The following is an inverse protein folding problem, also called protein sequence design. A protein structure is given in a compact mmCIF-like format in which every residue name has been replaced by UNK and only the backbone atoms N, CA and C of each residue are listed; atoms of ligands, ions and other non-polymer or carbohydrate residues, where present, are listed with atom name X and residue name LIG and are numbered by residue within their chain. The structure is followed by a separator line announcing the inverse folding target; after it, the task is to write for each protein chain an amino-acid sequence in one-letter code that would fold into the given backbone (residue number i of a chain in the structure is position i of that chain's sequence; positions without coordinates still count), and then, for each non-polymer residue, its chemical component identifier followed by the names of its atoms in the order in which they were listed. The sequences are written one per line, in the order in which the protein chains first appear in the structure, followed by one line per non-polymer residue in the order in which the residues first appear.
data_IF_763364490672
#
_entry.id   IF_763364490672
#
_cell.length_a   1.000
_cell.length_b   1.000
_cell.length_c   1.000
_cell.angle_alpha   90.00
_cell.angle_beta   90.00
_cell.angle_gamma   90.00
#
_symmetry.space_group_name_H-M   'P 1'
#
loop_
_entity.id
_entity.type
_entity.pdbx_description
1 polymer ?
#
# COMPACT_ATOMS: atom_id res chain seq x y z
N UNK A 1 -58.34 -19.71 46.75
CA UNK A 1 -59.41 -18.48 46.66
C UNK A 1 -58.72 -17.96 47.31
N UNK A 2 -58.79 -16.06 46.73
CA UNK A 2 -58.42 -15.40 45.75
C UNK A 2 -57.79 -13.74 46.32
N UNK A 3 -57.07 -12.72 45.76
CA UNK A 3 -57.68 -12.47 44.30
C UNK A 3 -56.17 -11.30 43.86
N UNK A 4 -56.31 -11.55 42.33
CA UNK A 4 -55.53 -10.24 41.96
C UNK A 4 -55.22 -10.08 40.58
N UNK A 5 -56.53 -9.75 39.73
CA UNK A 5 -56.37 -9.41 38.34
C UNK A 5 -55.05 -8.48 37.79
N UNK A 6 -54.48 -7.84 36.98
CA UNK A 6 -54.14 -7.20 36.54
C UNK A 6 -53.93 -7.34 34.66
N UNK A 7 -54.60 -7.42 33.89
CA UNK A 7 -54.85 -6.24 32.94
C UNK A 7 -54.11 -5.91 31.63
N UNK A 8 -54.12 -5.91 30.44
CA UNK A 8 -53.09 -5.87 29.11
C UNK A 8 -52.36 -4.85 28.89
N UNK A 9 -50.82 -4.68 28.68
CA UNK A 9 -50.44 -3.78 28.41
C UNK A 9 -51.21 -3.12 26.67
N UNK A 10 -51.69 -2.04 26.46
CA UNK A 10 -52.07 -0.90 25.41
C UNK A 10 -51.28 -0.68 24.26
N UNK A 11 -51.52 -0.89 23.06
CA UNK A 11 -50.24 0.01 22.13
C UNK A 11 -50.83 1.24 22.02
N UNK A 12 -49.52 1.92 22.50
CA UNK A 12 -49.64 3.34 21.66
C UNK A 12 -48.48 3.90 21.97
N UNK A 13 -47.12 3.70 21.35
CA UNK A 13 -46.58 5.59 21.59
C UNK A 13 -45.94 5.47 20.04
N UNK A 14 -46.57 6.58 19.31
CA UNK A 14 -46.08 7.15 18.31
C UNK A 14 -45.23 7.93 18.60
N UNK A 15 -44.10 7.42 18.23
CA UNK A 15 -43.08 8.21 17.58
C UNK A 15 -43.21 9.56 16.67
N UNK A 16 -43.24 11.15 17.40
CA UNK A 16 -44.24 11.56 16.43
C UNK A 16 -42.74 11.90 15.49
N UNK A 17 -43.13 12.10 13.80
CA UNK A 17 -42.52 12.36 12.84
C UNK A 17 -42.15 13.75 12.99
N UNK A 18 -41.46 14.67 13.13
CA UNK A 18 -41.26 16.33 12.31
C UNK A 18 -41.17 15.74 11.05
N UNK A 19 -41.65 16.34 10.45
CA UNK A 19 -41.52 16.46 8.91
C UNK A 19 -40.50 17.50 8.61
N UNK A 20 -39.26 17.75 7.99
CA UNK A 20 -38.60 18.66 7.29
C UNK A 20 -38.84 19.66 6.90
N UNK A 21 -38.51 21.02 7.34
CA UNK A 21 -38.06 22.18 6.54
C UNK A 21 -36.76 22.51 6.51
N UNK A 22 -36.89 23.54 4.93
CA UNK A 22 -35.45 23.83 4.26
C UNK A 22 -34.53 23.26 3.78
N UNK A 23 -34.12 23.64 2.85
CA UNK A 23 -33.20 23.06 1.65
C UNK A 23 -31.64 23.19 2.18
N UNK A 24 -31.38 21.69 1.89
CA UNK A 24 -29.85 21.43 2.12
C UNK A 24 -29.20 21.65 0.86
N UNK A 25 -28.25 23.22 1.70
CA UNK A 25 -26.64 23.59 0.51
C UNK A 25 -26.42 22.60 0.06
N UNK A 26 -26.57 22.51 -1.61
CA UNK A 26 -26.04 21.64 -2.13
C UNK A 26 -24.32 20.81 -1.90
N UNK A 27 -24.67 19.73 -1.52
CA UNK A 27 -23.47 18.88 -1.27
C UNK A 27 -22.70 18.62 -2.43
N UNK A 28 -21.67 19.33 -2.89
CA UNK A 28 -20.82 19.45 -4.10
C UNK A 28 -19.97 17.91 -3.94
N UNK A 29 -20.52 16.62 -4.60
CA UNK A 29 -20.40 15.62 -4.88
C UNK A 29 -18.68 15.35 -5.98
N UNK A 30 -18.22 15.01 -5.86
CA UNK A 30 -17.02 14.55 -6.13
C UNK A 30 -16.29 15.16 -7.61
N UNK A 31 -17.72 14.81 -8.48
CA UNK A 31 -17.99 14.35 -10.29
C UNK A 31 -17.87 15.44 -10.58
N UNK A 32 -18.66 16.80 -9.60
CA UNK A 32 -19.40 17.96 -10.32
C UNK A 32 -17.75 18.75 -10.29
N UNK A 33 -16.67 18.58 -9.87
CA UNK A 33 -15.84 19.67 -9.78
C UNK A 33 -14.69 19.13 -11.29
N UNK A 34 -15.08 18.07 -12.23
CA UNK A 34 -14.50 18.28 -13.15
C UNK A 34 -15.35 19.06 -14.46
N UNK A 35 -16.39 19.42 -14.17
CA UNK A 35 -17.54 20.14 -15.47
C UNK A 35 -16.85 21.89 -15.17
N UNK A 36 -16.96 21.72 -13.72
CA UNK A 36 -16.74 23.82 -13.90
C UNK A 36 -14.73 23.87 -14.52
N UNK A 37 -14.43 22.83 -14.54
CA UNK A 37 -12.92 23.39 -15.20
C UNK A 37 -13.01 23.63 -16.70
N UNK A 38 -13.95 22.90 -17.46
CA UNK A 38 -14.16 22.51 -18.94
C UNK A 38 -14.86 23.49 -18.99
N UNK A 39 -15.50 24.48 -19.11
CA UNK A 39 -15.80 26.20 -19.21
C UNK A 39 -14.95 27.06 -19.35
N UNK A 40 -14.21 27.01 -18.48
CA UNK A 40 -13.25 28.25 -18.44
C UNK A 40 -12.18 28.67 -18.97
N UNK A 41 -12.39 26.94 -19.63
CA UNK A 41 -11.13 27.20 -21.29
C UNK A 41 -11.35 27.39 -22.72
N UNK A 42 -12.94 28.01 -22.88
CA UNK A 42 -13.49 27.77 -23.89
C UNK A 42 -13.68 29.63 -24.23
N UNK A 43 -14.10 30.03 -23.68
CA UNK A 43 -13.78 31.66 -23.64
C UNK A 43 -12.66 32.27 -23.65
N UNK A 44 -11.31 32.10 -23.34
CA UNK A 44 -10.13 32.52 -23.87
C UNK A 44 -9.90 32.46 -24.91
N UNK A 45 -10.33 31.74 -25.87
CA UNK A 45 -9.52 31.09 -27.10
C UNK A 45 -9.84 32.02 -28.89
N UNK A 46 -11.18 33.06 -28.52
CA UNK A 46 -11.62 33.89 -29.48
C UNK A 46 -11.50 34.85 -29.74
N UNK A 47 -10.21 35.70 -29.30
CA UNK A 47 -9.80 36.58 -29.64
C UNK A 47 -8.23 36.65 -30.05
N UNK A 48 -8.05 36.51 -31.50
CA UNK A 48 -6.51 37.16 -31.95
C UNK A 48 -6.58 36.13 -33.44
N UNK A 49 -7.61 36.58 -34.43
CA UNK A 49 -7.34 35.89 -35.67
C UNK A 49 -6.66 37.43 -36.31
N UNK A 50 -5.15 37.22 -37.14
CA UNK A 50 -4.43 37.48 -38.05
C UNK A 50 -3.69 37.12 -38.63
N UNK A 51 -3.64 36.15 -39.92
CA UNK A 51 -2.59 35.68 -40.91
C UNK A 51 -0.74 35.50 -40.29
N UNK A 52 -0.52 34.77 -41.02
CA UNK A 52 0.23 33.95 -41.69
C UNK A 52 0.64 32.74 -42.40
N UNK A 53 -0.14 31.97 -43.50
CA UNK A 53 0.23 31.40 -44.72
C UNK A 53 1.15 29.93 -44.92
N UNK A 54 0.94 28.64 -44.31
CA UNK A 54 1.11 28.06 -45.10
C UNK A 54 1.92 27.16 -44.94
N UNK A 55 1.92 25.52 -44.54
CA UNK A 55 2.05 24.45 -45.61
C UNK A 55 2.40 22.88 -44.50
N UNK A 56 1.47 22.13 -44.95
CA UNK A 56 0.70 20.83 -44.40
C UNK A 56 2.49 20.02 -44.20
N UNK A 57 2.82 18.95 -43.78
CA UNK A 57 3.31 17.82 -43.30
C UNK A 57 3.25 17.24 -42.49
N UNK A 58 2.64 16.16 -42.26
CA UNK A 58 2.07 14.99 -41.77
C UNK A 58 3.92 14.60 -40.48
N UNK A 59 4.03 14.95 -39.69
CA UNK A 59 4.96 14.09 -39.22
C UNK A 59 4.66 14.27 -37.45
N UNK A 60 3.62 12.98 -36.88
CA UNK A 60 3.69 12.59 -35.79
C UNK A 60 4.37 12.74 -34.52
N UNK A 61 4.51 13.24 -33.94
CA UNK A 61 6.00 13.67 -32.81
C UNK A 61 5.83 12.65 -31.89
N UNK A 62 7.35 11.44 -32.08
CA UNK A 62 7.56 10.58 -30.94
C UNK A 62 7.05 11.18 -29.76
N UNK A 63 6.26 10.51 -28.96
CA UNK A 63 6.09 10.67 -27.74
C UNK A 63 7.14 10.06 -27.06
N UNK A 64 7.64 10.72 -26.06
CA UNK A 64 8.87 10.25 -25.44
C UNK A 64 8.10 9.83 -24.07
N UNK A 65 8.03 8.01 -23.82
CA UNK A 65 7.51 7.55 -22.66
C UNK A 65 8.61 7.79 -21.56
N UNK A 66 9.46 8.31 -21.59
CA UNK A 66 10.56 8.59 -20.48
C UNK A 66 10.38 9.59 -19.12
N UNK A 67 9.64 10.90 -20.24
CA UNK A 67 8.92 12.30 -19.43
C UNK A 67 8.71 11.86 -17.79
N UNK A 68 7.66 10.88 -17.85
CA UNK A 68 6.64 11.18 -16.82
C UNK A 68 7.19 9.86 -15.42
N UNK A 69 8.44 9.46 -15.91
CA UNK A 69 8.99 8.19 -14.89
C UNK A 69 10.01 8.99 -14.15
N UNK A 70 10.91 9.41 -14.46
CA UNK A 70 11.85 10.01 -14.14
C UNK A 70 11.90 10.94 -12.89
N UNK A 71 10.96 11.98 -12.76
CA UNK A 71 10.74 12.91 -11.58
C UNK A 71 10.26 12.52 -10.26
N UNK A 72 9.42 11.33 -10.18
CA UNK A 72 9.44 10.55 -8.95
C UNK A 72 10.16 9.66 -8.82
N UNK A 73 10.97 8.88 -9.13
CA UNK A 73 12.75 8.22 -8.63
C UNK A 73 13.32 9.14 -7.85
N UNK A 74 13.51 10.45 -8.43
CA UNK A 74 14.66 11.67 -8.21
C UNK A 74 13.98 12.10 -6.34
N UNK A 75 12.58 11.59 -6.00
CA UNK A 75 12.04 12.53 -4.41
C UNK A 75 12.47 11.23 -3.64
N UNK A 76 12.84 10.19 -3.87
CA UNK A 76 12.57 8.66 -2.76
C UNK A 76 13.49 9.13 -1.90
N UNK A 77 13.12 8.71 -0.38
CA UNK A 77 14.25 8.95 1.05
C UNK A 77 14.52 10.72 0.91
N UNK A 78 14.06 11.45 0.19
CA UNK A 78 14.06 13.04 0.43
C UNK A 78 12.94 13.81 1.27
N UNK A 79 12.00 13.11 1.93
CA UNK A 79 11.10 13.34 2.30
C UNK A 79 11.33 13.37 3.88
N UNK A 80 12.59 12.50 4.68
CA UNK A 80 13.04 12.49 5.54
C UNK A 80 13.82 13.39 5.95
N UNK A 81 14.86 13.40 4.85
CA UNK A 81 16.01 14.27 5.15
C UNK A 81 15.54 15.73 5.32
N UNK A 82 14.76 15.95 4.59
CA UNK A 82 14.19 18.04 4.39
C UNK A 82 13.89 18.03 6.23
N UNK A 83 12.82 17.20 6.43
CA UNK A 83 12.74 17.62 8.04
C UNK A 83 13.51 17.20 8.89
N UNK A 84 14.67 16.60 8.59
CA UNK A 84 15.73 16.69 9.35
C UNK A 84 16.69 17.68 9.61
N UNK A 85 16.68 18.80 8.13
CA UNK A 85 17.56 19.33 8.28
C UNK A 85 16.99 20.34 8.32
N UNK A 86 15.62 20.91 8.54
CA UNK A 86 14.27 21.56 8.74
C UNK A 86 14.82 21.93 10.61
N UNK A 87 14.75 20.84 10.83
CA UNK A 87 14.06 20.97 12.59
C UNK A 87 15.78 20.89 13.37
N UNK A 88 17.00 20.59 12.62
CA UNK A 88 17.86 20.25 13.00
C UNK A 88 18.19 18.96 14.25
N UNK A 89 17.32 18.10 14.21
CA UNK A 89 17.15 17.03 14.94
C UNK A 89 16.38 15.56 14.23
N UNK A 90 17.03 14.43 14.37
CA UNK A 90 16.58 13.09 14.06
C UNK A 90 14.81 13.08 14.56
N UNK A 91 13.89 12.69 13.73
CA UNK A 91 12.19 12.49 14.52
C UNK A 91 12.30 11.34 15.04
N UNK A 92 12.34 11.44 16.27
CA UNK A 92 12.04 10.66 17.12
C UNK A 92 10.47 9.42 17.08
N UNK A 93 10.67 8.44 17.13
CA UNK A 93 9.72 7.09 16.87
C UNK A 93 9.69 6.47 18.31
N UNK A 94 7.92 6.43 18.35
CA UNK A 94 7.62 6.11 20.05
C UNK A 94 6.75 5.01 19.81
N UNK A 95 7.06 3.82 20.03
CA UNK A 95 6.06 2.98 19.34
C UNK A 95 5.42 2.46 20.83
N UNK A 96 4.06 2.65 21.00
CA UNK A 96 3.21 2.25 22.42
C UNK A 96 3.06 0.20 22.21
N UNK A 97 3.39 -0.35 23.50
CA UNK A 97 3.21 -1.47 23.47
C UNK A 97 2.33 -2.76 22.88
N UNK A 98 2.53 -3.39 22.34
CA UNK A 98 1.67 -3.97 21.40
C UNK A 98 1.30 -3.49 20.22
N UNK A 99 1.39 -2.59 19.92
CA UNK A 99 1.38 -1.62 18.91
C UNK A 99 2.90 -2.10 17.36
N UNK A 100 2.18 -2.23 16.10
CA UNK A 100 3.27 -2.25 15.23
C UNK A 100 3.84 -1.05 14.77
N UNK A 101 3.45 0.17 14.85
CA UNK A 101 3.42 1.06 14.25
C UNK A 101 3.37 2.96 15.30
N UNK A 102 4.18 3.49 15.22
CA UNK A 102 3.69 4.65 15.96
C UNK A 102 2.72 5.31 15.83
N UNK A 103 2.36 5.92 16.60
CA UNK A 103 0.76 6.37 17.04
C UNK A 103 0.86 7.95 16.33
N UNK A 104 1.29 8.79 16.04
CA UNK A 104 1.68 9.67 15.06
C UNK A 104 1.77 9.53 14.11
N UNK A 105 0.25 9.83 12.48
CA UNK A 105 0.40 9.17 11.02
C UNK A 105 1.90 9.96 10.59
N UNK A 106 2.14 10.62 10.68
CA UNK A 106 3.36 11.59 10.40
C UNK A 106 4.75 10.55 10.47
N UNK A 107 5.04 10.30 11.97
CA UNK A 107 5.80 9.56 11.81
C UNK A 107 5.39 7.75 11.73
N UNK A 108 4.58 7.18 11.92
CA UNK A 108 4.56 6.19 11.40
C UNK A 108 4.68 6.16 9.63
N UNK A 109 4.06 6.93 8.57
CA UNK A 109 4.34 7.34 7.46
C UNK A 109 5.92 7.34 6.93
N UNK A 110 7.21 8.43 7.77
CA UNK A 110 8.11 8.23 7.37
C UNK A 110 9.01 6.88 7.87
N UNK A 111 8.58 6.49 8.89
CA UNK A 111 9.43 5.17 9.37
C UNK A 111 8.91 4.20 8.55
N UNK A 112 7.73 4.09 7.98
CA UNK A 112 7.61 2.91 6.84
C UNK A 112 8.17 2.96 5.73
N UNK A 113 8.01 4.57 5.24
CA UNK A 113 8.96 4.95 4.14
C UNK A 113 10.46 4.32 3.93
N UNK A 114 10.99 4.61 5.10
CA UNK A 114 12.58 4.57 5.57
C UNK A 114 12.72 3.15 5.39
N UNK A 115 12.32 2.35 5.90
CA UNK A 115 12.36 1.21 6.38
C UNK A 115 12.02 0.63 5.11
N UNK A 116 11.22 0.54 4.42
CA UNK A 116 11.22 0.20 2.81
C UNK A 116 12.21 0.65 2.05
N UNK A 117 12.90 1.88 2.16
CA UNK A 117 14.16 2.20 1.41
C UNK A 117 15.12 1.40 1.90
N UNK A 118 15.57 1.00 3.06
CA UNK A 118 16.66 0.55 3.52
C UNK A 118 16.49 -1.07 3.01
N UNK A 119 14.65 -1.61 3.07
CA UNK A 119 14.60 -2.92 2.78
C UNK A 119 14.71 -3.42 1.44
N UNK A 120 15.16 -2.18 0.60
CA UNK A 120 15.18 -2.39 -0.91
C UNK A 120 16.60 -2.52 -1.67
N UNK A 121 17.43 -1.70 -0.56
CA UNK A 121 18.74 -1.45 -1.14
C UNK A 121 19.97 -2.61 -0.92
N UNK A 122 19.34 -3.35 0.30
CA UNK A 122 20.69 -4.29 0.57
C UNK A 122 20.38 -5.22 1.52
N UNK A 123 18.88 -5.84 2.06
CA UNK A 123 18.46 -6.78 2.78
C UNK A 123 18.63 -7.98 1.27
N UNK A 124 18.97 -9.40 2.01
CA UNK A 124 19.27 -10.81 0.85
C UNK A 124 17.22 -11.13 0.48
N UNK A 125 17.68 -11.65 -0.01
CA UNK A 125 15.92 -12.39 -0.30
C UNK A 125 15.34 -13.53 -0.31
N UNK A 126 15.69 -14.09 0.86
CA UNK A 126 15.18 -15.43 1.32
C UNK A 126 14.14 -16.26 0.82
N UNK A 127 14.28 -17.70 0.96
CA UNK A 127 13.02 -18.34 0.32
C UNK A 127 12.04 -18.38 1.57
N UNK A 128 12.47 -18.65 2.82
CA UNK A 128 11.73 -18.35 4.16
C UNK A 128 11.92 -17.01 4.83
N UNK A 129 10.74 -16.56 5.76
CA UNK A 129 10.90 -15.73 7.14
C UNK A 129 11.72 -16.25 8.19
N UNK A 130 11.59 -17.83 8.34
CA UNK A 130 12.38 -18.37 9.51
C UNK A 130 14.03 -18.20 9.40
N UNK A 131 14.43 -18.08 8.21
CA UNK A 131 15.79 -17.74 7.75
C UNK A 131 16.36 -16.24 8.29
N UNK A 132 15.55 -15.37 8.00
CA UNK A 132 15.19 -13.76 8.70
C UNK A 132 15.57 -13.60 10.49
N UNK A 133 14.59 -14.86 10.91
CA UNK A 133 14.95 -14.71 12.46
C UNK A 133 16.19 -15.31 13.04
N UNK A 134 16.60 -16.54 11.94
CA UNK A 134 17.35 -16.99 13.05
C UNK A 134 18.65 -16.06 12.81
N UNK A 135 18.92 -15.44 11.47
CA UNK A 135 19.93 -14.34 11.17
C UNK A 135 19.56 -13.44 12.42
N UNK A 136 20.17 -13.18 13.54
CA UNK A 136 20.07 -11.97 14.17
C UNK A 136 20.79 -11.00 13.57
N UNK A 137 22.03 -11.09 13.26
CA UNK A 137 22.67 -9.95 12.77
C UNK A 137 22.48 -8.98 11.21
N UNK A 138 21.16 -9.54 10.53
CA UNK A 138 20.50 -8.93 9.39
C UNK A 138 19.66 -8.40 9.77
N UNK A 139 18.93 -8.63 11.03
CA UNK A 139 17.88 -7.74 11.61
C UNK A 139 18.11 -6.45 12.42
N UNK A 140 19.97 -6.96 13.23
CA UNK A 140 20.55 -6.18 13.66
C UNK A 140 20.59 -5.16 12.71
N UNK A 141 21.50 -5.41 11.59
CA UNK A 141 22.52 -4.50 10.17
C UNK A 141 21.05 -3.75 10.11
N UNK A 142 20.04 -4.17 9.96
CA UNK A 142 18.64 -3.22 9.17
C UNK A 142 18.50 -2.40 10.44
N UNK A 143 17.95 -2.83 11.34
CA UNK A 143 17.76 -1.85 12.59
C UNK A 143 18.90 -0.64 12.40
N UNK A 144 19.58 -0.63 12.62
CA UNK A 144 20.96 0.20 13.00
C UNK A 144 20.83 1.22 11.55
N UNK A 145 20.89 0.64 10.13
CA UNK A 145 20.74 1.17 9.18
C UNK A 145 19.33 2.39 9.26
N UNK A 146 18.28 2.01 9.97
CA UNK A 146 17.05 2.80 10.12
C UNK A 146 17.43 3.81 11.41
N UNK A 147 17.98 3.05 12.56
CA UNK A 147 18.48 4.12 13.53
C UNK A 147 20.02 4.98 13.18
N UNK A 148 19.99 4.91 12.27
CA UNK A 148 21.00 6.34 11.83
C UNK A 148 20.15 7.34 11.12
N UNK A 149 18.97 7.19 10.63
CA UNK A 149 17.92 8.44 10.40
C UNK A 149 16.69 8.94 11.49
N UNK A 150 16.69 8.25 12.49
CA UNK A 150 15.50 8.24 13.03
C UNK A 150 16.42 8.39 15.09
N UNK A 151 15.55 8.98 16.12
CA UNK A 151 15.69 8.95 17.05
C UNK A 151 14.92 7.81 18.08
N UNK A 152 15.79 6.67 17.86
CA UNK A 152 14.86 5.37 18.77
C UNK A 152 15.96 4.53 19.36
N UNK A 153 14.81 4.08 20.21
CA UNK A 153 15.42 3.03 21.32
C UNK A 153 15.90 1.38 20.57
N UNK A 154 17.12 1.40 20.12
CA UNK A 154 17.38 0.22 19.46
C UNK A 154 17.13 -1.03 19.85
N UNK A 155 17.15 -0.90 21.52
CA UNK A 155 17.02 -2.27 22.82
C UNK A 155 15.72 -2.62 22.75
N UNK A 156 15.05 -1.90 22.75
CA UNK A 156 13.00 -1.78 22.74
C UNK A 156 12.49 -2.90 22.09
N UNK A 157 12.06 -3.93 22.59
CA UNK A 157 11.35 -5.01 21.65
C UNK A 157 9.87 -4.62 21.23
N UNK A 158 9.44 -3.47 21.40
CA UNK A 158 8.51 -2.83 20.53
C UNK A 158 9.30 -2.53 19.51
N UNK A 159 10.06 -1.66 18.97
CA UNK A 159 10.79 -1.48 17.90
C UNK A 159 11.40 -2.64 17.20
N UNK A 160 12.13 -3.11 17.65
CA UNK A 160 12.58 -4.70 16.95
C UNK A 160 11.28 -5.46 16.39
N UNK A 161 10.45 -5.48 17.00
CA UNK A 161 9.35 -5.99 16.60
C UNK A 161 8.19 -5.09 15.10
N UNK A 162 8.32 -3.67 15.49
CA UNK A 162 7.60 -2.99 14.34
C UNK A 162 8.82 -3.04 13.30
N UNK A 163 10.26 -2.96 13.22
CA UNK A 163 10.92 -3.30 12.23
C UNK A 163 10.91 -4.72 11.45
N UNK A 164 10.80 -5.91 12.22
CA UNK A 164 10.60 -7.02 11.83
C UNK A 164 9.22 -7.45 10.81
N UNK A 165 8.62 -6.91 11.29
CA UNK A 165 6.95 -6.76 10.54
C UNK A 165 7.10 -6.01 9.31
N UNK A 166 7.91 -4.79 9.47
CA UNK A 166 7.60 -4.35 7.90
C UNK A 166 9.15 -4.76 7.17
N UNK A 167 9.66 -5.71 7.90
CA UNK A 167 10.83 -6.17 7.21
C UNK A 167 10.56 -7.16 6.37
N UNK A 168 9.62 -7.63 6.78
CA UNK A 168 8.53 -9.32 6.26
C UNK A 168 8.08 -8.91 5.98
N UNK A 169 7.21 -8.12 5.58
CA UNK A 169 5.91 -7.66 4.20
C UNK A 169 6.84 -7.00 3.98
N UNK A 170 7.57 -6.22 3.40
CA UNK A 170 8.51 -5.58 2.12
C UNK A 170 9.23 -7.06 1.42
N UNK A 171 10.06 -8.01 2.49
CA UNK A 171 10.42 -9.29 2.08
C UNK A 171 9.26 -10.42 0.91
N UNK A 172 8.32 -10.54 1.65
CA UNK A 172 6.98 -11.30 1.14
C UNK A 172 7.19 -10.56 -0.32
N UNK A 173 6.63 -9.27 0.04
CA UNK A 173 6.46 -8.54 -1.71
C UNK A 173 7.13 -8.45 -2.51
N UNK A 174 8.74 -8.20 -1.93
CA UNK A 174 9.90 -8.42 -2.75
C UNK A 174 10.04 -9.45 -3.43
N UNK A 175 9.73 -10.63 -2.99
CA UNK A 175 9.35 -12.24 -3.48
C UNK A 175 8.98 -12.71 -4.38
N UNK A 176 7.34 -11.95 -4.20
CA UNK A 176 5.99 -12.14 -4.81
C UNK A 176 6.03 -11.48 -6.51
N UNK A 177 6.64 -10.34 -6.48
CA UNK A 177 7.21 -9.44 -7.71
C UNK A 177 8.14 -9.64 -8.38
N UNK A 178 9.33 -10.39 -7.50
CA UNK A 178 10.40 -11.31 -8.93
C UNK A 178 9.88 -12.31 -9.27
N UNK A 179 8.98 -13.55 -8.29
CA UNK A 179 8.17 -14.48 -9.07
C UNK A 179 7.70 -14.22 -9.82
N UNK A 180 6.80 -12.87 -10.27
CA UNK A 180 5.59 -13.06 -11.15
C UNK A 180 6.42 -12.56 -11.98
N UNK A 181 7.87 -11.90 -12.30
CA UNK A 181 8.19 -11.31 -13.38
C UNK A 181 9.25 -12.54 -14.26
N UNK A 182 9.58 -12.93 -13.18
CA UNK A 182 11.14 -13.86 -13.71
C UNK A 182 10.62 -15.43 -13.68
N UNK A 183 9.59 -15.57 -13.23
CA UNK A 183 9.34 -17.35 -12.95
C UNK A 183 7.87 -17.47 -13.25
N UNK A 184 6.74 -17.03 -12.91
CA UNK A 184 5.86 -17.07 -13.44
C UNK A 184 5.30 -17.31 -14.87
N UNK A 185 5.82 -16.31 -15.52
CA UNK A 185 6.08 -15.82 -16.69
C UNK A 185 6.95 -16.83 -17.99
N UNK A 186 7.88 -17.29 -17.58
CA UNK A 186 8.83 -18.08 -18.30
C UNK A 186 8.17 -19.52 -18.13
N UNK A 187 8.35 -20.11 -19.02
CA UNK A 187 8.74 -21.79 -19.61
C UNK A 187 9.52 -22.71 -17.96
N UNK A 188 9.01 -23.64 -18.00
CA UNK A 188 10.19 -24.39 -16.72
C UNK A 188 11.41 -24.84 -17.08
N UNK A 189 11.61 -25.15 -18.21
CA UNK A 189 12.89 -25.29 -18.95
C UNK A 189 13.16 -24.28 -19.36
N UNK A 190 13.30 -22.56 -19.26
CA UNK A 190 14.26 -21.72 -19.73
C UNK A 190 14.65 -20.81 -19.08
N UNK A 191 13.94 -21.31 -17.58
CA UNK A 191 14.35 -20.45 -16.13
C UNK A 191 15.78 -20.20 -16.05
N UNK A 192 16.46 -18.78 -16.03
CA UNK A 192 17.57 -18.74 -16.04
C UNK A 192 18.46 -18.85 -14.78
N UNK A 193 20.12 -19.69 -14.79
CA UNK A 193 20.23 -19.96 -14.03
C UNK A 193 21.24 -18.72 -12.76
N UNK A 194 20.94 -17.52 -13.36
CA UNK A 194 22.11 -16.53 -12.73
C UNK A 194 20.77 -15.81 -12.94
N UNK A 195 20.69 -14.76 -12.06
CA UNK A 195 19.67 -13.88 -11.25
C UNK A 195 19.69 -12.93 -12.00
N UNK A 196 18.10 -12.29 -12.65
CA UNK A 196 17.68 -10.61 -13.73
C UNK A 196 17.76 -10.64 -13.10
N UNK A 197 18.06 -9.52 -11.79
CA UNK A 197 18.20 -8.79 -10.60
C UNK A 197 19.36 -8.19 -10.18
N UNK A 198 19.82 -7.15 -10.75
CA UNK A 198 21.11 -6.38 -10.26
C UNK A 198 21.24 -6.51 -8.92
N UNK A 199 20.11 -6.54 -8.09
CA UNK A 199 20.72 -6.61 -6.65
C UNK A 199 20.63 -7.63 -6.12
N UNK A 200 20.31 -8.50 -6.55
CA UNK A 200 19.63 -10.08 -6.21
C UNK A 200 21.30 -11.06 -6.45
N UNK A 201 21.88 -11.76 -5.38
CA UNK A 201 22.78 -12.78 -5.78
C UNK A 201 22.56 -13.61 -6.46
N UNK A 202 23.40 -14.44 -7.02
CA UNK A 202 22.81 -15.45 -7.95
C UNK A 202 22.26 -17.39 -7.23
N UNK A 203 23.00 -17.04 -6.25
CA UNK A 203 22.87 -18.17 -5.08
C UNK A 203 21.53 -18.19 -4.33
N UNK A 204 20.71 -16.76 -3.94
CA UNK A 204 19.42 -16.29 -3.54
C UNK A 204 18.60 -16.64 -4.75
N UNK A 205 19.18 -16.22 -5.58
CA UNK A 205 18.48 -16.69 -7.11
C UNK A 205 17.87 -18.14 -6.87
N UNK A 206 18.63 -18.41 -7.41
CA UNK A 206 18.92 -20.13 -7.10
C UNK A 206 17.63 -21.07 -6.21
N UNK A 207 17.83 -20.78 -4.69
CA UNK A 207 17.12 -20.85 -3.98
C UNK A 207 15.99 -20.65 -3.89
N UNK A 208 15.88 -19.74 -4.49
CA UNK A 208 14.19 -18.98 -4.55
C UNK A 208 13.24 -19.77 -5.66
N UNK A 209 14.31 -20.29 -6.86
CA UNK A 209 13.74 -21.13 -7.90
C UNK A 209 13.42 -22.18 -7.24
N UNK A 210 14.47 -23.12 -6.49
CA UNK A 210 14.29 -24.17 -6.16
C UNK A 210 13.50 -24.42 -5.22
N UNK A 211 12.96 -23.31 -4.40
CA UNK A 211 11.98 -23.25 -3.39
C UNK A 211 10.46 -23.91 -4.03
N UNK A 212 11.04 -22.42 -5.28
CA UNK A 212 9.37 -22.78 -6.04
C UNK A 212 8.68 -23.79 -6.64
N UNK A 213 10.20 -24.21 -6.99
CA UNK A 213 9.94 -25.64 -7.63
C UNK A 213 9.44 -26.91 -6.95
N UNK A 214 9.55 -26.74 -5.90
CA UNK A 214 9.49 -27.68 -4.91
C UNK A 214 7.80 -28.34 -5.02
N UNK A 215 7.36 -29.86 -4.95
CA UNK A 215 6.12 -30.61 -5.18
C UNK A 215 5.28 -29.34 -3.91
N UNK A 216 5.91 -29.66 -2.83
CA UNK A 216 4.53 -28.99 -1.93
C UNK A 216 4.52 -27.59 -1.60
N UNK A 217 5.11 -26.55 -2.31
CA UNK A 217 5.18 -25.39 -2.50
C UNK A 217 4.16 -25.68 -3.85
N UNK A 218 4.21 -26.17 -4.48
CA UNK A 218 3.08 -25.77 -6.21
C UNK A 218 1.65 -26.22 -5.45
N UNK A 219 1.84 -27.60 -4.72
CA UNK A 219 0.58 -28.08 -3.92
C UNK A 219 -0.37 -27.14 -3.46
N UNK A 220 0.59 -26.39 -2.17
CA UNK A 220 0.17 -25.48 -1.06
C UNK A 220 -0.42 -24.20 -1.91
N UNK A 221 0.38 -24.27 -3.61
CA UNK A 221 -0.10 -22.34 -4.28
C UNK A 221 -1.35 -22.85 -5.21
N UNK A 222 -1.54 -24.36 -5.30
CA UNK A 222 -2.41 -24.74 -5.83
C UNK A 222 -4.03 -24.89 -5.21
N UNK A 223 -3.88 -25.42 -4.03
CA UNK A 223 -4.66 -25.01 -2.72
C UNK A 223 -5.04 -23.66 -2.36
N UNK A 224 -3.92 -22.63 -2.55
CA UNK A 224 -4.53 -21.70 -2.20
C UNK A 224 -5.17 -20.36 -3.21
N UNK A 225 -5.00 -20.88 -4.29
CA UNK A 225 -5.40 -20.35 -5.49
C UNK A 225 -7.29 -20.64 -5.60
N UNK A 226 -7.40 -22.15 -5.68
CA UNK A 226 -8.57 -22.76 -5.25
C UNK A 226 -9.35 -21.88 -4.29
N UNK A 227 -8.92 -21.79 -2.77
CA UNK A 227 -9.60 -21.34 -1.79
C UNK A 227 -9.87 -19.88 -2.02
N UNK A 228 -9.16 -19.05 -2.65
CA UNK A 228 -9.49 -17.49 -2.82
C UNK A 228 -10.37 -17.35 -4.42
N UNK A 229 -10.34 -18.39 -5.21
CA UNK A 229 -11.74 -18.35 -6.32
C UNK A 229 -12.97 -18.39 -5.69
N UNK A 230 -12.75 -19.37 -4.21
CA UNK A 230 -14.49 -19.40 -3.61
C UNK A 230 -14.64 -18.40 -2.75
N UNK A 231 -13.60 -17.37 -2.53
CA UNK A 231 -13.89 -16.24 -1.78
C UNK A 231 -14.73 -15.14 -2.64
N UNK A 232 -16.29 -15.44 -2.11
CA UNK A 232 -16.72 -14.17 -2.56
C UNK A 232 -17.26 -13.20 -2.42
N UNK A 233 -17.12 -12.76 -1.51
CA UNK A 233 -16.55 -11.19 -0.84
C UNK A 233 -15.49 -11.09 0.03
N UNK A 234 -14.80 -9.71 -0.65
CA UNK A 234 -13.11 -9.20 -0.15
C UNK A 234 -13.86 -8.64 1.52
N UNK A 235 -12.97 -8.53 2.45
CA UNK A 235 -13.27 -7.79 3.46
C UNK A 235 -12.68 -6.23 3.05
N UNK A 236 -13.91 -5.47 3.16
CA UNK A 236 -13.66 -3.62 2.74
C UNK A 236 -12.96 -3.30 3.96
N UNK A 237 -12.00 -2.89 3.97
CA UNK A 237 -11.61 -1.72 4.44
C UNK A 237 -12.29 -0.28 4.18
N UNK A 238 -13.04 0.22 5.08
CA UNK A 238 -13.72 0.95 4.77
C UNK A 238 -14.98 1.76 5.80
N UNK A 239 -15.93 2.67 5.85
CA UNK A 239 -16.96 2.81 6.58
C UNK A 239 -18.11 1.66 6.08
N UNK A 240 -17.82 0.90 6.03
CA UNK A 240 -19.25 -0.57 6.48
C UNK A 240 -17.99 -2.19 6.31
N UNK A 241 -18.33 -1.79 7.75
CA UNK A 241 -17.40 -3.51 8.02
C UNK A 241 -18.24 -4.93 7.55
N UNK A 242 -17.61 -5.88 7.47
CA UNK A 242 -17.23 -6.67 6.57
C UNK A 242 -18.94 -7.49 6.00
N UNK A 243 -19.68 -8.07 7.54
CA UNK A 243 -20.96 -8.35 7.50
C UNK A 243 -22.39 -7.13 6.81
N UNK A 244 -21.95 -5.98 7.30
CA UNK A 244 -22.69 -4.93 6.69
C UNK A 244 -22.49 -4.58 4.98
N UNK A 245 -21.40 -5.22 4.37
CA UNK A 245 -21.16 -5.31 3.34
C UNK A 245 -21.74 -6.98 2.60
N UNK A 246 -22.00 -7.68 3.31
CA UNK A 246 -22.13 -9.27 2.46
C UNK A 246 -24.03 -8.74 2.67
N UNK A 247 -24.32 -8.21 3.63
CA UNK A 247 -26.02 -7.57 3.91
C UNK A 247 -26.32 -7.02 2.68
N UNK A 248 -25.85 -6.41 2.47
CA UNK A 248 -25.94 -5.65 1.16
C UNK A 248 -25.96 -5.97 -0.64
N UNK A 249 -25.28 -7.33 -0.52
CA UNK A 249 -24.51 -7.59 -1.52
C UNK A 249 -25.25 -9.07 -2.15
N UNK A 250 -26.17 -9.27 -0.76
CA UNK A 250 -27.30 -10.16 -1.28
C UNK A 250 -28.48 -10.09 -1.91
#
# INVERSE_FOLDING_TARGET
MPPGRVMASTPGQKKRILEPDEPALDRVTRQKAKMATTTDHQESLLRMDSETSVQMGDELPHMDEDAMTTKTRLRKGKGLERITKSVGRKVPIQIAEGMKRPEKPLQAAKLASECGLVTRSHPPVLPHFKLYKNNASLLENYIGKVDANFEMNTDSETIKTACKDILQKHSKNRRHQIKKKYFDTIAANTVSIKSPVPDLTDGEWQALVEMWSTPRHKGTCVSNKMNREKVVYNQRTGSRHYTSHIFATK
#
